data_IF_074781570109
#
_entry.id   IF_074781570109
#
_cell.length_a   1.000
_cell.length_b   1.000
_cell.length_c   1.000
_cell.angle_alpha   90.00
_cell.angle_beta   90.00
_cell.angle_gamma   90.00
#
_symmetry.space_group_name_H-M   'P 1'
#
loop_
_entity.id
_entity.type
_entity.pdbx_description
1 polymer ?
#
# COMPACT_ATOMS: atom_id res chain seq x y z
N UNK A 1 -18.72 -2.95 -3.82
CA UNK A 1 -17.22 -2.91 -3.34
C UNK A 1 -16.63 -2.71 -2.08
N UNK A 2 -16.31 -2.66 -1.25
CA UNK A 2 -15.72 -2.77 0.26
C UNK A 2 -14.57 -1.89 -0.12
N UNK A 3 -14.13 -0.55 -0.08
CA UNK A 3 -12.40 -0.52 -0.09
C UNK A 3 -12.43 -0.21 0.88
N UNK A 4 -11.52 -0.91 1.41
CA UNK A 4 -10.65 -1.24 2.65
C UNK A 4 -9.06 0.03 2.75
N UNK A 5 -9.11 0.75 3.68
CA UNK A 5 -8.37 1.82 3.81
C UNK A 5 -7.40 1.09 4.77
N UNK A 6 -7.87 0.23 6.14
CA UNK A 6 -6.78 -0.12 6.86
C UNK A 6 -7.21 -1.76 6.94
N UNK A 7 -6.14 -2.23 7.18
CA UNK A 7 -5.87 -3.82 7.62
C UNK A 7 -6.81 -3.92 8.88
N UNK A 8 -7.62 -3.00 9.39
CA UNK A 8 -8.68 -3.21 10.74
C UNK A 8 -9.83 -3.37 9.84
N UNK A 9 -9.87 -2.77 9.03
CA UNK A 9 -11.35 -3.08 8.10
C UNK A 9 -11.48 -4.59 7.31
N UNK A 10 -10.58 -5.41 7.29
CA UNK A 10 -11.06 -6.93 6.77
C UNK A 10 -11.11 -7.53 8.00
N UNK A 11 -12.71 -8.08 7.52
CA UNK A 11 -13.26 -8.90 8.32
C UNK A 11 -12.72 -10.56 8.49
N UNK A 12 -11.53 -10.59 7.82
CA UNK A 12 -10.76 -12.13 7.75
C UNK A 12 -10.01 -12.22 8.69
N UNK A 13 -9.30 -11.03 9.21
CA UNK A 13 -8.24 -10.55 10.09
C UNK A 13 -9.01 -9.80 11.61
N UNK A 14 -10.79 -9.84 11.50
CA UNK A 14 -10.64 -9.31 12.61
C UNK A 14 -10.80 -9.97 14.16
N UNK A 15 -10.52 -11.02 13.89
CA UNK A 15 -10.25 -11.86 14.92
C UNK A 15 -8.87 -12.30 15.59
N UNK A 16 -8.02 -11.31 14.96
CA UNK A 16 -6.47 -11.51 15.32
C UNK A 16 -6.18 -10.26 16.14
N UNK A 17 -4.77 -10.24 16.92
CA UNK A 17 -4.49 -9.46 17.42
C UNK A 17 -3.32 -8.18 16.47
N UNK A 18 -3.79 -6.76 16.38
CA UNK A 18 -2.95 -5.96 15.95
C UNK A 18 -1.53 -6.28 15.14
N UNK A 19 -0.75 -7.36 16.07
CA UNK A 19 0.10 -7.85 15.72
C UNK A 19 0.11 -9.18 14.95
N UNK A 20 -0.46 -9.99 15.26
CA UNK A 20 -0.91 -10.76 14.36
C UNK A 20 -1.37 -11.04 13.15
N UNK A 21 -2.14 -9.72 12.81
CA UNK A 21 -2.70 -8.93 11.74
C UNK A 21 -1.79 -8.57 10.54
N UNK A 22 -0.23 -8.03 11.35
CA UNK A 22 0.91 -7.35 10.84
C UNK A 22 1.84 -8.49 10.30
N UNK A 23 1.68 -9.47 11.01
CA UNK A 23 2.43 -11.02 10.88
C UNK A 23 1.63 -11.91 9.28
N UNK A 24 0.62 -11.79 9.24
CA UNK A 24 -0.33 -12.73 8.55
C UNK A 24 -0.30 -11.00 7.03
N UNK A 25 -0.43 -10.37 7.59
CA UNK A 25 -0.18 -9.56 5.82
C UNK A 25 1.28 -9.89 5.34
N UNK A 26 2.46 -9.33 6.19
CA UNK A 26 3.82 -10.22 5.88
C UNK A 26 3.61 -11.11 5.11
N UNK A 27 3.21 -12.84 5.61
CA UNK A 27 3.19 -13.82 4.83
C UNK A 27 2.27 -13.80 3.49
N UNK A 28 1.36 -12.81 3.75
CA UNK A 28 0.35 -13.12 2.55
C UNK A 28 1.39 -11.63 1.40
N UNK A 29 1.98 -10.89 1.51
CA UNK A 29 2.60 -10.11 0.87
C UNK A 29 3.93 -10.66 0.24
N UNK A 30 4.35 -11.72 1.39
CA UNK A 30 5.39 -12.88 0.64
C UNK A 30 5.11 -13.51 -0.18
N UNK A 31 3.63 -14.02 -0.41
CA UNK A 31 3.28 -14.65 -1.49
C UNK A 31 2.27 -14.60 -2.52
N UNK A 32 2.75 -12.67 -2.68
CA UNK A 32 2.34 -12.31 -3.65
C UNK A 32 2.83 -12.70 -5.43
N UNK A 33 2.10 -13.19 -6.46
CA UNK A 33 2.98 -13.50 -7.53
C UNK A 33 3.40 -12.34 -7.92
N UNK A 34 4.77 -12.63 -8.74
CA UNK A 34 5.69 -11.91 -9.51
C UNK A 34 5.08 -10.45 -9.81
N UNK A 35 4.19 -10.82 -10.71
CA UNK A 35 3.12 -9.40 -11.39
C UNK A 35 2.88 -8.82 -10.41
N UNK A 36 2.25 -9.14 -9.71
CA UNK A 36 1.17 -7.88 -8.28
C UNK A 36 2.63 -7.61 -7.77
N UNK A 37 3.79 -8.19 -7.45
CA UNK A 37 4.53 -7.60 -6.91
C UNK A 37 5.38 -6.05 -7.77
N UNK A 38 5.04 -6.49 -9.01
CA UNK A 38 5.71 -5.78 -10.17
C UNK A 38 4.49 -4.48 -9.89
N UNK A 39 3.57 -4.86 -9.81
CA UNK A 39 2.36 -3.52 -10.09
C UNK A 39 2.60 -3.02 -8.61
N UNK A 40 2.39 -3.54 -7.69
CA UNK A 40 3.00 -2.41 -6.40
C UNK A 40 4.16 -1.82 -6.31
N UNK A 41 5.06 -2.58 -7.27
CA UNK A 41 6.66 -1.40 -6.97
C UNK A 41 6.52 -0.39 -8.48
N UNK A 42 5.85 -0.55 -8.89
CA UNK A 42 5.69 0.46 -10.33
C UNK A 42 4.74 1.86 -9.70
N UNK A 43 3.72 1.11 -8.85
CA UNK A 43 2.82 2.69 -8.33
C UNK A 43 3.46 2.46 -7.09
N UNK A 44 4.66 2.42 -6.46
CA UNK A 44 5.37 3.47 -5.23
C UNK A 44 6.37 3.78 -6.17
N UNK A 45 6.91 3.28 -7.25
CA UNK A 45 8.09 4.46 -7.90
C UNK A 45 7.37 5.62 -8.68
N UNK A 46 6.69 5.86 -9.56
CA UNK A 46 5.49 6.57 -10.09
C UNK A 46 4.89 7.52 -8.60
N UNK A 47 4.57 7.06 -7.66
CA UNK A 47 4.17 7.72 -6.48
C UNK A 47 5.05 8.82 -6.11
N UNK A 48 6.16 8.36 -5.48
CA UNK A 48 8.01 8.60 -5.87
C UNK A 48 8.31 9.55 -6.44
N UNK A 49 7.95 9.21 -7.94
CA UNK A 49 8.76 10.26 -8.74
C UNK A 49 8.85 11.72 -8.63
N UNK A 50 7.68 12.63 -8.57
CA UNK A 50 7.08 13.46 -8.53
C UNK A 50 7.97 14.36 -7.54
N UNK A 51 7.70 14.10 -5.81
CA UNK A 51 8.64 14.39 -4.87
C UNK A 51 10.03 15.08 -5.14
N UNK A 52 11.03 13.76 -5.90
CA UNK A 52 12.14 13.46 -6.19
C UNK A 52 12.40 14.79 -7.17
N UNK A 53 11.78 14.58 -8.45
CA UNK A 53 11.87 16.16 -9.64
C UNK A 53 12.06 17.04 -8.62
N UNK A 54 10.82 17.45 -7.63
CA UNK A 54 11.15 18.75 -7.08
C UNK A 54 12.14 18.83 -6.07
N UNK A 55 12.84 17.63 -5.43
CA UNK A 55 13.71 17.87 -4.78
C UNK A 55 15.20 17.93 -5.33
N UNK A 56 15.40 17.84 -6.40
CA UNK A 56 16.39 17.71 -7.63
C UNK A 56 16.28 19.11 -7.99
N UNK A 57 15.13 19.69 -8.04
CA UNK A 57 14.96 21.44 -8.40
C UNK A 57 15.48 21.93 -7.17
N UNK A 58 15.31 21.90 -5.72
CA UNK A 58 15.26 22.50 -4.61
C UNK A 58 14.33 23.64 -4.84
N UNK A 59 12.98 23.23 -4.91
CA UNK A 59 11.70 24.15 -4.89
C UNK A 59 11.11 23.35 -4.08
N UNK A 60 11.36 23.99 -2.36
CA UNK A 60 11.08 23.34 -1.53
C UNK A 60 9.58 23.65 -1.11
N UNK A 61 8.68 24.08 -1.53
CA UNK A 61 7.37 24.66 -1.70
C UNK A 61 6.69 23.46 -2.34
N UNK A 62 7.07 23.16 -3.72
CA UNK A 62 6.97 22.42 -4.67
C UNK A 62 6.80 20.91 -3.55
N UNK A 63 8.17 20.73 -3.17
CA UNK A 63 8.35 19.19 -2.51
C UNK A 63 7.23 19.00 -1.62
N UNK A 64 6.95 20.33 -0.55
CA UNK A 64 5.94 19.58 0.55
C UNK A 64 4.86 19.76 0.27
N UNK A 65 4.33 20.06 -0.91
CA UNK A 65 3.03 19.59 -1.70
C UNK A 65 3.48 18.41 -2.44
N UNK A 66 4.16 18.43 -3.05
CA UNK A 66 4.19 16.86 -3.80
C UNK A 66 4.65 15.86 -2.38
N UNK A 67 4.93 15.82 -1.41
CA UNK A 67 5.09 15.22 -0.31
C UNK A 67 3.56 14.73 0.24
N UNK A 68 3.09 15.80 0.64
CA UNK A 68 2.08 15.69 0.96
C UNK A 68 0.64 14.83 -0.07
N UNK A 69 0.73 15.10 -0.95
CA UNK A 69 0.01 14.50 -2.36
C UNK A 69 -0.01 13.19 -2.24
N UNK A 70 1.97 13.13 -2.20
CA UNK A 70 2.15 11.40 -2.17
C UNK A 70 1.85 10.58 -0.77
N UNK A 71 1.81 11.23 -0.17
CA UNK A 71 1.02 10.45 1.56
C UNK A 71 -0.86 10.22 1.37
N UNK A 72 -1.15 11.19 0.72
CA UNK A 72 -2.82 11.31 0.58
C UNK A 72 -3.11 9.96 -0.61
N UNK A 73 -2.46 10.10 -1.97
CA UNK A 73 -2.66 9.15 -2.88
C UNK A 73 -2.34 7.55 -1.97
N UNK A 74 -1.10 7.30 -0.97
CA UNK A 74 -0.51 6.46 -1.05
C UNK A 74 -1.87 5.84 0.01
N UNK A 75 -2.26 6.50 0.65
CA UNK A 75 -3.86 6.01 1.74
C UNK A 75 -4.90 5.48 0.87
N UNK A 76 -5.09 6.68 0.02
CA UNK A 76 -6.27 6.41 -0.45
C UNK A 76 -6.61 5.60 -1.73
N UNK A 77 -4.87 5.62 -2.34
CA UNK A 77 -5.44 4.26 -3.71
C UNK A 77 -4.23 3.33 -3.54
N UNK A 78 -3.26 3.33 -2.63
CA UNK A 78 -1.81 2.36 -2.88
C UNK A 78 -2.19 1.23 -1.48
N UNK A 79 -2.89 1.71 -0.30
CA UNK A 79 -3.04 0.90 0.26
C UNK A 79 -4.33 -0.11 0.46
N UNK A 80 -5.58 0.35 -0.24
CA UNK A 80 -6.45 -0.17 -0.69
C UNK A 80 -6.53 -1.33 -1.75
N UNK A 81 -4.87 -0.81 -2.66
CA UNK A 81 -4.99 -1.98 -3.51
C UNK A 81 -4.10 -2.81 -2.97
N UNK A 82 -2.91 -2.54 -2.67
CA UNK A 82 -1.72 -3.66 -1.71
C UNK A 82 -3.24 -4.65 -0.39
N UNK A 83 -4.18 -4.22 -0.02
CA UNK A 83 -4.68 -4.80 1.21
C UNK A 83 -5.68 -5.83 0.17
N UNK A 84 -6.55 -5.27 -0.83
CA UNK A 84 -7.12 -6.28 -1.82
C UNK A 84 -6.47 -7.77 -2.53
N UNK A 85 -5.14 -7.02 -2.82
CA UNK A 85 -4.30 -8.34 -3.33
C UNK A 85 -3.47 -9.19 -2.14
N UNK A 86 -3.38 -8.78 -1.09
CA UNK A 86 -2.94 -9.28 0.30
C UNK A 86 -4.72 -10.31 0.28
N UNK A 87 -5.58 -9.91 0.90
CA UNK A 87 -6.73 -10.46 1.04
C UNK A 87 -7.00 -11.72 0.38
N UNK A 88 -6.61 -11.52 -1.43
CA UNK A 88 -6.84 -12.79 -2.54
C UNK A 88 -6.15 -13.54 -1.77
N UNK A 89 -4.94 -13.25 -1.46
CA UNK A 89 -4.01 -14.68 -1.12
C UNK A 89 -4.18 -14.98 -0.17
N UNK A 90 -4.77 -14.36 1.60
CA UNK A 90 -5.39 -14.85 2.53
C UNK A 90 -6.54 -15.69 2.43
N UNK A 91 -7.60 -15.68 1.59
CA UNK A 91 -8.33 -16.47 1.39
C UNK A 91 -7.98 -17.75 0.64
N UNK A 92 -6.72 -17.73 -0.26
CA UNK A 92 -6.26 -19.22 -0.48
C UNK A 92 -4.86 -19.66 0.01
N UNK A 93 -4.97 -19.09 1.38
CA UNK A 93 -4.70 -20.05 2.57
C UNK A 93 -5.12 -20.53 3.50
N UNK A 94 -6.54 -20.63 3.33
CA UNK A 94 -7.66 -21.40 4.10
C UNK A 94 -7.88 -22.54 3.24
#
# INVERSE_FOLDING_TARGET
>A
MKIYLSSNQLPELANHLPRERHEILIRAEQKLTVPEKLILNLLKLLMLVPPFLYLARQEWLMLTIALVATLFIKLTIFTPIKLAFCRKHIVNMK
#
